data_IF_759032981628
#
_entry.id   IF_759032981628
#
_cell.length_a   1.000
_cell.length_b   1.000
_cell.length_c   1.000
_cell.angle_alpha   90.00
_cell.angle_beta   90.00
_cell.angle_gamma   90.00
#
_symmetry.space_group_name_H-M   'P 1'
#
loop_
_entity.id
_entity.type
_entity.pdbx_description
1 polymer ?
#
# COMPACT_ATOMS: atom_id res chain seq x y z
N UNK A 1 -36.45 0.78 29.82
CA UNK A 1 -36.27 -0.17 28.22
C UNK A 1 -36.91 0.69 27.25
N UNK A 2 -36.74 1.02 26.04
CA UNK A 2 -37.08 1.32 25.20
C UNK A 2 -37.61 0.65 24.31
N UNK A 3 -38.70 0.38 24.03
CA UNK A 3 -39.81 -0.35 23.35
C UNK A 3 -40.35 0.33 21.86
N UNK A 4 -40.17 -0.19 20.77
CA UNK A 4 -40.60 0.28 18.94
C UNK A 4 -41.10 -0.30 18.24
N UNK A 5 -41.89 0.56 17.80
CA UNK A 5 -43.52 -0.53 16.52
C UNK A 5 -43.06 -0.57 15.73
N UNK A 6 -42.02 -0.96 15.29
CA UNK A 6 -41.69 -2.35 13.96
C UNK A 6 -40.05 -2.21 14.11
N UNK A 7 -39.78 -3.62 12.75
CA UNK A 7 -38.90 -4.14 12.88
C UNK A 7 -37.88 -2.98 12.18
N UNK A 8 -36.32 -2.95 12.76
CA UNK A 8 -35.28 -2.61 12.08
C UNK A 8 -34.18 -2.99 12.99
N UNK A 9 -32.92 -2.65 12.35
CA UNK A 9 -31.57 -2.75 12.87
C UNK A 9 -31.29 -2.80 14.39
N UNK A 10 -30.90 -3.76 14.93
CA UNK A 10 -30.48 -4.41 16.10
C UNK A 10 -31.54 -4.10 17.15
N UNK A 11 -32.96 -4.64 16.32
CA UNK A 11 -34.01 -4.83 17.47
C UNK A 11 -34.47 -6.32 17.24
N UNK A 12 -34.55 -7.03 18.45
CA UNK A 12 -35.79 -8.57 18.26
C UNK A 12 -36.69 -8.37 18.85
N UNK A 13 -37.74 -9.20 17.90
CA UNK A 13 -39.18 -9.17 18.58
C UNK A 13 -39.40 -10.13 19.77
N UNK A 14 -39.77 -9.72 20.93
CA UNK A 14 -40.56 -10.71 21.87
C UNK A 14 -41.11 -11.67 21.76
N UNK A 15 -40.89 -13.29 21.74
CA UNK A 15 -41.79 -13.99 21.35
C UNK A 15 -43.07 -13.98 22.32
N UNK A 16 -43.10 -13.57 23.67
CA UNK A 16 -44.08 -13.72 24.11
C UNK A 16 -45.18 -12.50 23.93
N UNK A 17 -44.77 -10.86 24.23
CA UNK A 17 -45.37 -9.76 23.62
C UNK A 17 -45.79 -9.18 21.92
N UNK A 18 -45.02 -10.04 21.52
CA UNK A 18 -45.06 -9.73 20.07
C UNK A 18 -44.12 -8.39 19.65
N UNK A 19 -43.67 -7.50 20.89
CA UNK A 19 -43.58 -6.11 21.05
C UNK A 19 -41.60 -6.11 20.61
N UNK A 20 -41.03 -5.04 19.64
CA UNK A 20 -39.84 -5.16 19.33
C UNK A 20 -39.13 -4.21 20.40
N UNK A 21 -38.08 -4.58 20.60
CA UNK A 21 -36.75 -4.53 21.58
C UNK A 21 -34.97 -4.53 21.44
N UNK A 22 -34.40 -3.22 21.48
CA UNK A 22 -33.14 -3.52 21.58
C UNK A 22 -31.97 -5.02 21.71
N UNK A 23 -31.74 -5.34 20.43
CA UNK A 23 -31.25 -7.04 20.82
C UNK A 23 -30.31 -7.18 21.93
N UNK A 24 -29.52 -5.81 22.53
CA UNK A 24 -28.76 -5.76 23.31
C UNK A 24 -29.44 -6.10 24.87
N UNK A 25 -30.54 -6.09 25.03
CA UNK A 25 -31.25 -5.98 26.28
C UNK A 25 -31.93 -7.37 26.89
N UNK A 26 -31.21 -7.67 27.68
CA UNK A 26 -31.51 -9.23 28.88
C UNK A 26 -32.63 -9.43 28.36
N UNK A 27 -33.90 -8.44 28.79
CA UNK A 27 -35.25 -9.31 29.38
C UNK A 27 -35.77 -8.14 28.87
N UNK A 28 -37.06 -8.37 28.04
CA UNK A 28 -38.41 -7.42 28.20
C UNK A 28 -39.44 -7.08 29.01
N UNK A 29 -40.62 -5.76 28.74
CA UNK A 29 -41.45 -5.10 29.33
C UNK A 29 -42.22 -6.58 29.67
N UNK A 30 -42.71 -7.18 29.28
CA UNK A 30 -43.45 -8.24 29.47
C UNK A 30 -42.69 -9.86 31.27
N UNK A 31 -41.72 -8.86 31.51
CA UNK A 31 -40.92 -10.14 32.11
C UNK A 31 -39.94 -11.56 31.01
N UNK A 32 -40.37 -11.95 29.82
CA UNK A 32 -39.57 -12.36 28.82
C UNK A 32 -37.81 -12.30 29.16
N UNK A 33 -36.99 -13.10 28.96
CA UNK A 33 -35.63 -13.63 29.51
C UNK A 33 -34.96 -13.85 28.13
N UNK A 34 -34.30 -13.12 27.70
CA UNK A 34 -33.63 -13.60 26.21
C UNK A 34 -32.63 -14.31 26.73
N UNK A 35 -32.56 -15.62 25.99
CA UNK A 35 -31.57 -16.78 26.27
C UNK A 35 -30.24 -16.01 25.88
N UNK A 36 -28.95 -15.28 26.21
CA UNK A 36 -27.88 -14.86 25.55
C UNK A 36 -27.07 -16.24 25.28
N UNK A 37 -27.07 -16.71 24.03
CA UNK A 37 -25.99 -17.74 23.69
C UNK A 37 -25.05 -17.82 24.21
N UNK A 38 -24.53 -18.21 25.17
CA UNK A 38 -23.51 -18.65 25.63
C UNK A 38 -22.34 -18.48 24.49
N UNK A 39 -21.89 -17.45 25.03
CA UNK A 39 -20.77 -17.28 23.60
C UNK A 39 -19.52 -18.20 23.68
N UNK A 40 -19.99 -19.51 22.43
CA UNK A 40 -18.95 -20.38 22.55
C UNK A 40 -17.88 -20.07 22.53
N UNK A 41 -17.15 -20.55 23.72
CA UNK A 41 -15.95 -20.60 24.17
C UNK A 41 -15.15 -20.10 23.09
N UNK A 42 -14.05 -19.19 23.35
CA UNK A 42 -12.61 -19.42 22.44
C UNK A 42 -12.09 -20.65 21.31
N UNK A 43 -12.24 -20.67 20.58
CA UNK A 43 -12.09 -22.24 19.63
C UNK A 43 -10.84 -22.13 20.10
N UNK A 44 -10.17 -23.51 20.67
CA UNK A 44 -8.61 -23.15 20.98
C UNK A 44 -7.93 -23.02 19.81
N UNK A 45 -6.74 -22.45 19.73
CA UNK A 45 -6.06 -22.52 18.80
C UNK A 45 -5.28 -23.81 18.03
N UNK A 46 -6.37 -23.54 16.87
CA UNK A 46 -5.32 -25.08 15.99
C UNK A 46 -4.41 -24.81 15.37
N UNK A 47 -3.72 -25.92 15.52
CA UNK A 47 -2.10 -26.28 14.41
C UNK A 47 -2.17 -26.62 13.25
N UNK A 48 -1.77 -25.89 12.12
CA UNK A 48 -1.81 -26.07 10.90
C UNK A 48 -0.45 -26.86 10.31
N UNK A 49 -0.19 -27.57 9.49
CA UNK A 49 0.66 -27.83 9.01
C UNK A 49 0.91 -27.48 6.96
N UNK A 50 0.41 -26.22 6.94
CA UNK A 50 0.11 -25.83 5.76
C UNK A 50 0.33 -24.22 6.10
N UNK A 51 1.51 -23.09 5.27
CA UNK A 51 1.59 -22.03 5.44
C UNK A 51 -0.03 -21.46 4.76
N UNK A 52 -0.09 -19.71 5.14
CA UNK A 52 -1.72 -19.18 5.01
C UNK A 52 -1.38 -18.12 4.97
N UNK A 53 -2.32 -16.84 4.62
CA UNK A 53 -2.37 -15.89 5.38
C UNK A 53 -2.91 -15.55 6.73
N UNK A 54 -1.95 -14.88 7.55
CA UNK A 54 -1.93 -14.35 8.93
C UNK A 54 -1.61 -16.19 9.88
N UNK A 55 -0.74 -16.61 9.32
CA UNK A 55 -0.02 -17.81 9.69
C UNK A 55 1.36 -17.42 10.07
N UNK A 56 2.03 -17.49 11.21
CA UNK A 56 3.85 -17.67 11.30
C UNK A 56 3.87 -19.03 11.56
N UNK A 57 5.32 -18.88 11.00
CA UNK A 57 6.24 -20.01 11.16
C UNK A 57 6.75 -20.08 12.41
N UNK A 58 6.80 -21.61 13.10
CA UNK A 58 7.15 -21.80 14.50
C UNK A 58 8.74 -22.53 13.88
N UNK A 59 10.04 -21.75 14.28
CA UNK A 59 11.33 -22.71 14.30
C UNK A 59 11.61 -23.17 14.82
N UNK A 60 10.72 -23.81 16.28
CA UNK A 60 11.12 -24.48 16.87
C UNK A 60 10.36 -26.09 16.31
N UNK A 61 9.55 -26.35 15.92
CA UNK A 61 8.60 -27.23 15.17
C UNK A 61 8.10 -27.57 14.04
N UNK A 62 8.23 -26.30 13.46
CA UNK A 62 7.96 -26.05 11.85
C UNK A 62 6.59 -26.34 11.90
N UNK A 63 5.59 -26.02 12.59
CA UNK A 63 4.38 -25.67 12.67
C UNK A 63 3.98 -23.69 12.21
N UNK A 64 2.75 -24.07 11.64
CA UNK A 64 2.08 -22.64 11.62
C UNK A 64 1.47 -22.48 12.26
N UNK A 65 1.06 -21.39 12.95
CA UNK A 65 0.45 -20.74 14.39
C UNK A 65 -0.41 -19.43 13.62
N UNK A 66 -1.24 -18.76 14.56
CA UNK A 66 -1.68 -17.96 14.16
C UNK A 66 -0.78 -16.38 14.60
N UNK A 67 -0.85 -15.41 13.85
CA UNK A 67 -0.01 -14.72 13.89
C UNK A 67 -0.07 -13.61 14.98
N UNK A 68 -1.24 -13.97 15.97
CA UNK A 68 -1.29 -13.18 16.83
C UNK A 68 -0.94 -14.11 18.67
N UNK A 69 -1.07 -15.17 17.98
CA UNK A 69 -0.09 -16.28 19.21
C UNK A 69 1.16 -15.59 19.72
N UNK A 70 1.01 -15.26 21.00
CA UNK A 70 2.04 -14.98 22.10
C UNK A 70 2.91 -16.47 21.91
N UNK A 71 2.93 -17.39 21.85
CA UNK A 71 3.49 -19.05 22.23
C UNK A 71 2.76 -19.85 20.68
N UNK A 72 3.92 -20.79 20.62
CA UNK A 72 3.30 -21.71 20.05
C UNK A 72 2.52 -23.04 20.64
N UNK A 73 1.25 -23.47 20.34
CA UNK A 73 0.43 -24.44 20.81
C UNK A 73 1.54 -25.68 20.85
N UNK A 74 2.19 -26.06 20.13
CA UNK A 74 2.93 -27.48 20.08
C UNK A 74 3.95 -27.55 20.71
N UNK A 75 5.09 -26.49 20.83
CA UNK A 75 6.35 -26.73 21.58
C UNK A 75 6.22 -25.70 22.55
N UNK A 76 5.67 -25.01 22.46
CA UNK A 76 5.25 -23.73 23.95
C UNK A 76 6.25 -22.79 23.60
N UNK A 77 7.15 -22.63 22.23
CA UNK A 77 8.12 -21.50 21.76
C UNK A 77 7.79 -20.03 22.23
N UNK A 78 8.28 -19.40 23.19
CA UNK A 78 7.50 -18.10 22.66
C UNK A 78 8.12 -17.23 21.78
N UNK A 79 7.53 -16.08 20.89
CA UNK A 79 7.32 -15.80 19.63
C UNK A 79 7.87 -14.33 20.31
N UNK A 80 9.19 -13.69 20.31
CA UNK A 80 9.67 -12.47 20.32
C UNK A 80 8.42 -11.13 19.89
N UNK A 81 7.55 -10.60 20.60
CA UNK A 81 6.95 -9.75 20.04
C UNK A 81 8.24 -8.55 19.78
N UNK A 82 7.89 -8.16 18.62
CA UNK A 82 9.07 -6.57 18.71
C UNK A 82 8.08 -5.62 18.83
N UNK A 83 8.23 -5.19 19.99
CA UNK A 83 8.20 -3.84 20.71
C UNK A 83 7.50 -2.79 19.58
N UNK A 84 6.28 -2.27 20.22
CA UNK A 84 5.63 -0.97 18.90
C UNK A 84 6.67 -0.02 18.97
N UNK A 85 8.03 -0.29 19.66
CA UNK A 85 8.60 1.35 19.45
C UNK A 85 9.73 0.67 18.50
N UNK A 86 10.19 -0.48 18.37
CA UNK A 86 10.88 -0.99 17.58
C UNK A 86 10.03 -1.38 15.86
N UNK A 87 9.30 -1.64 15.61
CA UNK A 87 8.33 -2.08 14.31
C UNK A 87 8.78 -0.68 13.61
N UNK A 88 10.13 -1.18 12.52
CA UNK A 88 10.47 -0.03 11.52
C UNK A 88 9.81 1.44 11.43
N UNK A 89 10.17 2.24 11.91
CA UNK A 89 10.02 3.37 11.92
C UNK A 89 9.58 3.39 10.19
N UNK A 90 8.19 4.40 10.29
CA UNK A 90 7.65 4.75 8.77
C UNK A 90 8.66 5.09 8.23
N UNK A 91 8.69 5.19 6.91
CA UNK A 91 9.83 4.84 5.91
C UNK A 91 9.93 6.87 5.93
N UNK A 92 11.37 6.81 6.06
CA UNK A 92 11.85 8.37 6.48
C UNK A 92 11.35 9.10 5.79
N UNK A 93 10.85 10.34 5.66
CA UNK A 93 9.93 11.35 5.18
C UNK A 93 10.45 11.52 3.33
N UNK A 94 9.24 11.43 2.10
CA UNK A 94 10.38 11.63 1.34
C UNK A 94 11.20 12.51 0.97
N UNK A 95 12.75 12.24 0.34
CA UNK A 95 13.19 13.42 -0.13
C UNK A 95 12.52 14.09 -0.90
N UNK A 96 12.52 15.58 -1.37
CA UNK A 96 11.61 16.40 -2.23
C UNK A 96 11.56 15.88 -3.76
N UNK A 97 12.71 14.98 -4.16
CA UNK A 97 12.72 14.84 -5.35
C UNK A 97 12.05 13.32 -5.07
N UNK A 98 11.88 12.36 -4.33
CA UNK A 98 11.09 11.63 -4.19
C UNK A 98 9.19 11.88 -4.31
N UNK A 99 9.29 12.91 -3.53
CA UNK A 99 7.87 13.59 -3.66
C UNK A 99 7.58 13.70 -4.74
N UNK A 100 8.30 14.53 -5.85
CA UNK A 100 7.94 15.02 -7.05
C UNK A 100 7.95 13.99 -7.95
N UNK A 101 8.64 12.44 -7.80
CA UNK A 101 8.41 11.96 -8.54
C UNK A 101 7.01 11.17 -8.63
N UNK A 102 6.40 10.96 -6.67
CA UNK A 102 5.19 10.07 -7.41
C UNK A 102 4.51 11.44 -7.38
N UNK A 103 4.52 12.76 -7.44
CA UNK A 103 3.28 13.25 -7.91
C UNK A 103 3.68 13.09 -9.45
N UNK A 104 4.47 13.44 -10.03
CA UNK A 104 4.39 12.77 -11.74
C UNK A 104 3.80 11.73 -11.77
N UNK A 105 3.83 10.56 -11.30
CA UNK A 105 2.77 9.16 -11.71
C UNK A 105 2.06 9.44 -11.29
N UNK A 106 1.39 10.03 -9.90
CA UNK A 106 0.02 10.02 -9.86
C UNK A 106 -0.67 10.88 -10.77
N UNK A 107 -0.07 12.15 -11.46
CA UNK A 107 -0.71 12.89 -12.81
C UNK A 107 -0.61 11.66 -13.72
N UNK A 108 0.15 11.05 -14.04
CA UNK A 108 0.59 10.24 -15.38
C UNK A 108 -0.51 8.83 -15.26
N UNK A 109 -1.76 9.08 -13.99
CA UNK A 109 -2.36 7.49 -13.97
C UNK A 109 -1.95 6.64 -12.73
N UNK A 110 -0.99 7.32 -12.08
CA UNK A 110 -0.70 5.77 -11.92
C UNK A 110 -1.02 5.52 -9.96
N UNK A 111 -1.64 4.37 -10.34
CA UNK A 111 -2.30 3.57 -8.89
C UNK A 111 -1.29 3.67 -7.86
N UNK A 112 -1.02 3.24 -6.30
CA UNK A 112 -0.22 3.06 -5.53
C UNK A 112 0.88 1.94 -5.60
N UNK A 113 0.07 0.70 -6.11
CA UNK A 113 1.29 -0.34 -6.44
C UNK A 113 2.42 0.40 -7.81
N UNK A 114 2.30 1.45 -8.27
CA UNK A 114 3.64 2.00 -8.74
C UNK A 114 5.08 2.35 -8.73
N UNK A 115 4.95 2.63 -7.28
CA UNK A 115 6.19 3.04 -6.55
C UNK A 115 6.97 1.76 -6.45
N UNK A 116 6.98 0.60 -6.87
CA UNK A 116 8.07 -0.38 -6.79
C UNK A 116 8.80 -0.39 -8.17
N UNK A 117 7.92 0.66 -9.55
CA UNK A 117 8.50 0.39 -11.12
C UNK A 117 9.28 1.66 -10.98
N UNK A 118 9.37 2.53 -9.93
CA UNK A 118 9.84 4.14 -10.18
C UNK A 118 11.51 4.13 -10.62
N UNK A 119 12.28 4.12 -11.45
CA UNK A 119 13.85 4.58 -11.71
C UNK A 119 13.80 5.89 -11.42
N UNK A 120 14.80 5.82 -10.25
CA UNK A 120 15.77 6.85 -10.22
C UNK A 120 16.79 7.44 -10.83
N UNK A 121 17.10 6.37 -10.54
CA UNK A 121 18.65 5.92 -11.54
C UNK A 121 18.81 4.74 -12.64
N UNK A 122 19.20 4.87 -13.32
CA UNK A 122 19.12 3.77 -14.25
C UNK A 122 20.30 2.69 -14.17
N UNK A 123 20.32 1.67 -14.30
CA UNK A 123 21.85 0.81 -14.37
C UNK A 123 22.12 0.40 -15.41
N UNK A 124 20.97 0.73 -16.83
CA UNK A 124 21.22 0.22 -17.94
C UNK A 124 21.67 1.44 -19.22
N UNK A 125 21.99 1.20 -20.31
CA UNK A 125 22.45 2.66 -21.33
C UNK A 125 20.87 2.84 -21.24
N UNK A 126 21.03 4.15 -21.79
CA UNK A 126 19.19 4.66 -22.49
C UNK A 126 19.00 4.04 -23.75
N UNK A 127 17.90 3.53 -24.28
CA UNK A 127 17.36 2.79 -24.98
C UNK A 127 17.02 4.30 -25.86
N UNK A 128 17.15 4.93 -26.10
CA UNK A 128 16.58 6.50 -27.16
C UNK A 128 18.32 7.55 -27.15
N UNK A 129 18.48 7.54 -28.68
CA UNK A 129 19.35 8.64 -28.44
C UNK A 129 18.67 10.02 -28.88
N UNK A 130 18.85 10.94 -27.84
CA UNK A 130 18.81 12.28 -28.13
C UNK A 130 19.50 12.88 -29.00
N UNK A 131 18.35 13.45 -29.99
CA UNK A 131 18.75 13.78 -31.24
C UNK A 131 19.96 14.97 -31.43
N UNK A 132 19.29 15.92 -30.45
CA UNK A 132 20.06 17.74 -30.58
C UNK A 132 19.64 17.79 -29.08
N UNK A 133 20.07 19.70 -29.13
CA UNK A 133 20.26 20.27 -27.93
C UNK A 133 18.37 21.11 -27.76
N UNK A 134 17.47 21.39 -28.93
CA UNK A 134 16.77 21.67 -29.39
C UNK A 134 15.40 21.27 -28.26
N UNK A 135 14.51 22.37 -28.08
CA UNK A 135 13.30 22.10 -27.23
C UNK A 135 12.18 21.12 -27.82
N UNK A 136 12.11 20.53 -29.58
CA UNK A 136 11.25 19.69 -29.75
C UNK A 136 11.65 18.27 -29.78
N UNK A 137 13.22 18.37 -29.86
CA UNK A 137 13.71 17.04 -29.91
C UNK A 137 14.16 16.57 -28.42
N UNK A 138 14.11 17.36 -27.51
CA UNK A 138 14.21 17.14 -25.99
C UNK A 138 13.21 16.55 -25.52
N UNK A 139 11.56 17.49 -26.08
CA UNK A 139 10.27 16.72 -26.31
C UNK A 139 9.77 15.54 -26.65
N UNK A 140 10.50 15.12 -27.21
CA UNK A 140 9.92 14.13 -28.08
C UNK A 140 11.01 13.02 -27.62
N UNK A 141 12.33 13.16 -26.98
CA UNK A 141 12.90 12.21 -26.29
C UNK A 141 12.44 11.75 -25.30
N UNK A 142 11.99 12.55 -24.43
CA UNK A 142 11.16 12.45 -23.09
C UNK A 142 9.62 11.70 -23.70
N UNK A 143 8.88 11.84 -24.29
CA UNK A 143 8.38 11.00 -25.06
C UNK A 143 7.61 9.64 -24.90
N UNK A 144 9.29 9.18 -26.10
CA UNK A 144 9.42 7.69 -26.32
C UNK A 144 10.27 7.49 -25.36
N UNK A 145 10.80 7.72 -24.47
CA UNK A 145 11.62 7.21 -23.31
C UNK A 145 10.48 6.87 -21.80
N UNK A 146 9.60 7.89 -21.63
CA UNK A 146 8.47 7.47 -20.77
C UNK A 146 7.74 6.04 -21.75
N UNK A 147 7.15 6.52 -22.97
CA UNK A 147 6.49 5.45 -23.66
C UNK A 147 7.24 3.82 -23.76
N UNK A 148 8.50 3.74 -23.87
CA UNK A 148 9.04 2.98 -23.69
C UNK A 148 9.72 2.03 -22.28
N UNK A 149 9.43 3.27 -21.39
CA UNK A 149 9.46 2.71 -19.77
C UNK A 149 7.73 2.16 -19.57
N UNK A 150 6.88 2.81 -20.37
CA UNK A 150 5.44 1.63 -19.65
C UNK A 150 5.43 0.48 -20.69
N UNK A 151 6.03 0.41 -21.69
CA UNK A 151 5.99 -1.39 -21.99
C UNK A 151 6.58 -2.29 -21.51
N UNK A 152 7.43 -1.43 -20.93
CA UNK A 152 8.20 -2.57 -20.05
C UNK A 152 8.25 -2.52 -18.40
N UNK A 153 6.63 -1.34 -18.36
CA UNK A 153 6.38 -1.33 -16.79
C UNK A 153 6.94 -0.97 -15.71
N UNK A 154 8.41 0.11 -16.66
CA UNK A 154 9.13 1.14 -15.56
C UNK A 154 8.61 2.14 -15.93
N UNK A 155 8.90 3.07 -14.57
CA UNK A 155 8.52 4.84 -14.96
C UNK A 155 10.02 5.45 -14.55
N UNK A 156 10.35 6.05 -15.91
CA UNK A 156 11.45 6.93 -15.43
C UNK A 156 11.02 8.33 -14.83
N UNK A 157 11.53 8.77 -13.59
CA UNK A 157 11.55 9.64 -12.86
C UNK A 157 12.46 10.88 -13.41
N UNK A 158 12.38 12.31 -13.56
CA UNK A 158 13.00 13.15 -14.30
C UNK A 158 14.66 13.51 -14.03
N UNK A 159 14.73 12.76 -12.62
CA UNK A 159 16.10 12.59 -12.13
C UNK A 159 17.02 11.71 -13.06
N UNK A 160 16.21 9.92 -13.75
CA UNK A 160 16.77 9.07 -14.26
C UNK A 160 16.49 9.69 -16.08
N UNK A 161 15.83 10.79 -16.12
CA UNK A 161 15.89 11.16 -17.30
C UNK A 161 16.93 12.05 -17.56
N UNK A 162 17.55 13.05 -16.74
CA UNK A 162 18.73 14.06 -16.66
C UNK A 162 19.60 13.03 -16.75
N UNK A 163 19.78 11.68 -15.95
CA UNK A 163 20.90 10.56 -15.69
C UNK A 163 21.27 10.56 -17.19
N UNK A 164 20.27 9.81 -18.21
CA UNK A 164 20.77 9.26 -19.53
C UNK A 164 21.51 10.93 -20.37
N UNK A 165 20.64 11.95 -20.20
CA UNK A 165 21.37 13.13 -20.74
C UNK A 165 23.24 12.74 -20.58
N UNK A 166 23.33 12.86 -18.96
CA UNK A 166 24.64 12.87 -18.80
C UNK A 166 25.60 11.93 -19.66
N UNK A 167 25.14 10.72 -20.22
CA UNK A 167 25.78 9.66 -20.95
C UNK A 167 26.48 10.73 -22.38
N UNK A 168 25.52 11.68 -22.57
CA UNK A 168 26.24 12.18 -24.09
C UNK A 168 26.45 13.32 -24.03
N UNK A 169 26.73 14.57 -22.87
CA UNK A 169 27.00 15.54 -22.45
C UNK A 169 27.47 15.81 -21.23
N UNK A 170 28.51 16.17 -20.85
CA UNK A 170 29.51 16.84 -19.50
C UNK A 170 28.24 17.45 -19.27
N UNK A 171 28.19 17.32 -17.58
CA UNK A 171 27.60 18.07 -16.67
C UNK A 171 27.95 19.36 -16.59
N UNK A 172 29.09 19.81 -16.28
CA UNK A 172 29.33 21.37 -16.66
C UNK A 172 29.20 22.38 -18.26
N UNK A 173 28.90 21.42 -19.66
CA UNK A 173 28.47 21.92 -20.21
C UNK A 173 27.25 22.30 -20.56
N UNK A 174 27.35 23.45 -21.14
CA UNK A 174 25.82 24.59 -22.03
C UNK A 174 24.90 23.82 -22.49
N UNK A 175 25.02 23.10 -23.44
CA UNK A 175 24.04 21.65 -23.49
C UNK A 175 23.61 20.92 -22.94
N UNK A 176 24.25 20.48 -21.59
CA UNK A 176 23.70 19.88 -20.92
C UNK A 176 22.74 20.48 -19.73
N UNK A 177 23.43 21.62 -19.89
CA UNK A 177 22.30 22.40 -18.73
C UNK A 177 20.75 22.81 -19.59
N UNK A 178 21.03 23.10 -20.61
CA UNK A 178 20.13 23.65 -21.79
C UNK A 178 19.33 22.32 -22.08
N UNK A 179 19.37 21.45 -22.43
CA UNK A 179 18.86 20.23 -22.53
C UNK A 179 17.82 20.27 -20.83
N UNK A 180 18.67 20.02 -19.73
CA UNK A 180 17.55 19.72 -18.46
C UNK A 180 16.69 21.01 -17.96
N UNK A 181 17.20 22.39 -18.60
CA UNK A 181 15.78 23.15 -18.49
C UNK A 181 15.22 22.71 -19.35
N UNK A 182 15.12 21.95 -20.59
CA UNK A 182 13.87 21.52 -21.65
C UNK A 182 13.06 20.37 -20.68
N UNK A 183 13.89 19.66 -20.19
CA UNK A 183 13.51 18.26 -19.42
C UNK A 183 12.31 18.90 -18.53
N UNK A 184 12.91 19.88 -17.78
CA UNK A 184 12.09 20.37 -16.59
C UNK A 184 10.53 21.39 -16.98
N UNK A 185 10.93 22.22 -17.89
CA UNK A 185 9.24 22.96 -18.77
C UNK A 185 8.77 21.43 -19.36
N UNK A 186 9.17 20.49 -19.95
CA UNK A 186 8.40 19.31 -20.31
C UNK A 186 7.98 18.49 -18.69
N UNK A 187 8.42 18.31 -17.56
CA UNK A 187 7.61 18.35 -16.61
C UNK A 187 6.58 18.87 -16.06
N UNK A 188 7.29 19.91 -16.11
CA UNK A 188 5.85 21.15 -15.67
C UNK A 188 5.08 21.20 -16.22
N UNK A 189 4.99 20.73 -18.04
CA UNK A 189 3.71 20.98 -18.80
C UNK A 189 2.25 19.65 -18.28
N UNK A 190 3.15 18.61 -17.79
CA UNK A 190 2.76 17.19 -17.79
C UNK A 190 1.92 17.80 -16.42
N UNK A 191 2.64 18.21 -15.01
CA UNK A 191 1.57 18.48 -14.01
C UNK A 191 0.00 19.46 -14.40
N UNK A 192 0.07 20.05 -14.88
CA UNK A 192 -1.48 20.86 -15.27
C UNK A 192 -2.61 19.96 -16.11
#
# INVERSE_FOLDING_TARGET
>A
MKVYSGPGRGRKQCPECKEYVGVRNTDCKCGHMFTTTLKKGKKKPTIKTKGGPGLKHCENCDQYVGATSKTCPGCKHKFVIVPKEERVKPPSPLTPDEEEAVAFLSAMGGGTRLRQNVILTPSEKCPITLRGTTEDDVWEFCEFLVADGKVMGRFYAPSAIRYFVREKYSVNSKEYKEVVHHIERWVHSKKG
#
